data_IF_433659429901
#
_entry.id   IF_433659429901
#
_cell.length_a   1.000
_cell.length_b   1.000
_cell.length_c   1.000
_cell.angle_alpha   90.00
_cell.angle_beta   90.00
_cell.angle_gamma   90.00
#
_symmetry.space_group_name_H-M   'P 1'
#
loop_
_entity.id
_entity.type
_entity.pdbx_description
1 polymer ?
#
# COMPACT_ATOMS: atom_id res chain seq x y z
N UNK A 1 -16.91 -9.37 15.38
CA UNK A 1 -15.68 -8.26 14.82
C UNK A 1 -16.47 -6.92 15.43
N UNK A 2 -17.44 -6.00 15.69
CA UNK A 2 -18.22 -5.01 16.42
C UNK A 2 -17.38 -4.77 17.95
N UNK A 3 -17.32 -6.07 18.79
CA UNK A 3 -17.21 -6.03 20.40
C UNK A 3 -15.57 -6.41 20.41
N UNK A 4 -14.65 -6.62 19.57
CA UNK A 4 -13.57 -6.47 19.39
C UNK A 4 -12.93 -4.88 19.53
N UNK A 5 -13.64 -4.61 18.08
CA UNK A 5 -13.04 -2.66 18.05
C UNK A 5 -13.15 -1.99 18.81
N UNK A 6 -14.59 -2.25 19.36
CA UNK A 6 -14.65 -1.67 20.42
C UNK A 6 -13.85 -1.73 21.75
N UNK A 7 -13.56 -3.05 22.10
CA UNK A 7 -12.62 -3.19 22.86
C UNK A 7 -11.65 -2.63 23.07
N UNK A 8 -10.85 -2.86 21.75
CA UNK A 8 -9.83 -1.60 21.34
C UNK A 8 -10.07 -0.21 21.24
N UNK A 9 -10.63 0.34 20.46
CA UNK A 9 -10.83 1.89 20.49
C UNK A 9 -11.27 2.34 22.39
N UNK A 10 -11.47 1.48 23.24
CA UNK A 10 -11.60 1.97 24.56
C UNK A 10 -10.75 1.51 25.15
N UNK A 11 -10.03 0.81 24.91
CA UNK A 11 -8.39 0.84 25.86
C UNK A 11 -7.93 2.16 25.28
N UNK A 12 -7.32 2.12 23.73
CA UNK A 12 -6.92 3.67 23.52
C UNK A 12 -6.82 4.80 23.38
N UNK A 13 -8.21 4.78 23.75
CA UNK A 13 -8.92 6.34 23.21
C UNK A 13 -9.94 6.82 24.31
N UNK A 14 -10.05 5.75 25.24
CA UNK A 14 -11.05 5.57 26.60
C UNK A 14 -12.26 5.27 26.32
N UNK A 15 -13.34 5.57 27.14
CA UNK A 15 -14.89 4.83 27.01
C UNK A 15 -16.01 5.99 26.70
N UNK A 16 -15.46 7.68 26.49
CA UNK A 16 -15.81 8.76 26.19
C UNK A 16 -16.12 8.90 24.43
N UNK A 17 -14.90 7.90 23.66
CA UNK A 17 -14.15 8.35 22.38
C UNK A 17 -14.46 6.93 21.51
N UNK A 18 -14.68 5.91 22.23
CA UNK A 18 -14.94 4.49 21.49
C UNK A 18 -16.02 4.66 20.57
N UNK A 19 -17.06 4.83 21.28
CA UNK A 19 -18.25 4.87 20.24
C UNK A 19 -18.43 5.75 19.34
N UNK A 20 -18.41 6.80 19.57
CA UNK A 20 -18.13 7.53 18.09
C UNK A 20 -16.89 7.38 16.87
N UNK A 21 -16.00 6.87 17.37
CA UNK A 21 -14.49 6.38 16.67
C UNK A 21 -14.84 5.09 16.12
N UNK A 22 -15.88 4.20 16.73
CA UNK A 22 -16.62 2.59 16.01
C UNK A 22 -17.69 3.05 15.09
N UNK A 23 -18.45 4.52 15.14
CA UNK A 23 -19.17 4.43 13.75
C UNK A 23 -18.20 5.67 12.94
N UNK A 24 -17.24 5.68 13.19
CA UNK A 24 -16.61 6.64 12.06
C UNK A 24 -15.95 5.31 11.56
N UNK A 25 -15.51 4.20 12.03
CA UNK A 25 -14.65 3.15 11.85
C UNK A 25 -15.61 2.51 10.61
N UNK A 26 -16.53 2.44 10.73
CA UNK A 26 -17.63 1.43 10.75
C UNK A 26 -18.16 2.22 9.11
N UNK A 27 -18.12 3.61 8.98
CA UNK A 27 -18.54 4.56 7.52
C UNK A 27 -17.82 3.74 7.02
N UNK A 28 -16.33 4.23 7.10
CA UNK A 28 -14.87 3.80 6.15
C UNK A 28 -15.22 2.44 5.74
N UNK A 29 -14.94 1.87 6.80
CA UNK A 29 -15.38 0.26 6.28
C UNK A 29 -16.46 -0.22 5.27
N UNK A 30 -18.02 0.48 5.41
CA UNK A 30 -18.41 0.64 4.42
C UNK A 30 -18.91 0.95 3.73
N UNK A 31 -17.88 2.14 3.63
CA UNK A 31 -17.63 3.01 2.06
C UNK A 31 -16.92 2.02 1.24
N UNK A 32 -16.03 1.53 1.54
CA UNK A 32 -14.62 0.67 1.24
C UNK A 32 -15.34 -0.71 0.51
N UNK A 33 -15.82 -1.08 1.45
CA UNK A 33 -16.50 -2.93 1.22
C UNK A 33 -17.09 -3.19 -0.51
N UNK A 34 -17.81 -2.00 -0.34
CA UNK A 34 -18.22 -2.31 -1.27
C UNK A 34 -17.77 -2.22 -2.96
N UNK A 35 -16.75 -1.54 -2.75
CA UNK A 35 -15.36 -1.40 -4.18
C UNK A 35 -14.26 -2.44 -4.13
N UNK A 36 -14.27 -2.66 -2.88
CA UNK A 36 -12.99 -4.31 -2.85
C UNK A 36 -13.42 -5.33 -2.86
N UNK A 37 -13.15 -6.29 -3.90
CA UNK A 37 -13.67 -7.80 -3.96
C UNK A 37 -12.95 -8.43 -2.97
N UNK A 38 -13.40 -9.79 -2.33
CA UNK A 38 -12.49 -10.28 -1.38
C UNK A 38 -11.43 -10.99 -2.00
N UNK A 39 -10.76 -11.40 -1.74
CA UNK A 39 -9.54 -11.87 -1.93
C UNK A 39 -8.73 -12.43 -1.06
N UNK A 40 -8.53 -14.13 -1.43
CA UNK A 40 -8.06 -15.08 -0.37
C UNK A 40 -6.32 -14.61 -0.09
N UNK A 41 -6.14 -13.69 1.17
CA UNK A 41 -5.11 -13.39 1.67
C UNK A 41 -3.98 -14.24 2.39
N UNK A 42 -4.15 -15.59 2.54
CA UNK A 42 -4.03 -16.38 3.19
C UNK A 42 -2.08 -17.19 1.82
N UNK A 43 -1.53 -17.13 3.09
CA UNK A 43 0.18 -17.50 2.66
C UNK A 43 0.17 -19.22 3.23
N UNK A 44 0.80 -19.98 2.28
CA UNK A 44 0.89 -21.34 2.71
C UNK A 44 2.87 -21.74 2.08
N UNK A 45 2.92 -22.70 2.91
CA UNK A 45 4.47 -23.41 2.39
C UNK A 45 4.60 -23.12 1.17
N UNK A 46 3.78 -23.20 0.22
CA UNK A 46 3.58 -23.31 -1.39
C UNK A 46 3.87 -21.90 -2.17
N UNK A 47 3.97 -20.59 -1.51
CA UNK A 47 4.22 -19.33 -1.79
C UNK A 47 5.44 -19.46 -2.06
N UNK A 48 5.93 -18.91 -3.09
CA UNK A 48 7.15 -17.79 -3.33
C UNK A 48 6.80 -16.53 -3.69
N UNK A 49 7.53 -15.44 -3.07
CA UNK A 49 7.44 -13.99 -3.30
C UNK A 49 8.67 -13.48 -3.44
N UNK A 50 8.90 -12.80 -4.67
CA UNK A 50 9.83 -12.00 -4.91
C UNK A 50 9.80 -10.74 -4.08
N UNK A 51 10.76 -9.75 -3.83
CA UNK A 51 10.80 -8.76 -2.74
C UNK A 51 11.64 -7.90 -4.01
N UNK A 52 11.18 -6.83 -4.42
CA UNK A 52 12.32 -5.70 -5.35
C UNK A 52 11.90 -4.40 -5.09
N UNK A 53 12.67 -3.80 -5.45
CA UNK A 53 12.46 -1.92 -5.89
C UNK A 53 11.46 -2.19 -6.94
N UNK A 54 11.01 -1.36 -7.26
CA UNK A 54 10.41 -0.77 -8.68
C UNK A 54 10.86 -0.51 -9.82
N UNK A 55 11.85 0.24 -9.42
CA UNK A 55 13.12 0.08 -10.30
C UNK A 55 14.36 -0.87 -10.32
N UNK A 56 13.96 -1.91 -10.08
CA UNK A 56 15.35 -3.15 -10.00
C UNK A 56 15.42 -3.10 -11.30
N UNK A 57 14.51 -3.28 -12.11
CA UNK A 57 14.47 -4.07 -13.48
C UNK A 57 14.21 -2.89 -14.26
N UNK A 58 15.06 -2.14 -15.53
CA UNK A 58 15.19 -0.90 -15.92
C UNK A 58 15.23 -1.39 -17.56
N UNK A 59 14.98 -0.16 -18.59
CA UNK A 59 15.11 -0.37 -19.46
C UNK A 59 14.91 1.12 -20.20
N UNK A 60 15.68 1.97 -21.21
CA UNK A 60 15.98 3.41 -21.61
C UNK A 60 14.25 3.78 -22.36
N UNK A 61 13.29 2.67 -22.25
CA UNK A 61 12.30 3.35 -23.33
C UNK A 61 11.21 3.32 -22.62
N UNK A 62 11.02 2.92 -21.66
CA UNK A 62 9.70 2.82 -20.78
C UNK A 62 9.85 3.22 -19.36
N UNK A 63 8.45 3.19 -18.41
CA UNK A 63 8.48 3.23 -17.40
C UNK A 63 9.14 1.75 -16.49
N UNK A 64 9.74 2.20 -15.33
CA UNK A 64 10.38 1.01 -14.86
C UNK A 64 9.07 -0.23 -14.32
N UNK A 65 7.76 0.52 -13.75
CA UNK A 65 6.61 -0.88 -13.52
C UNK A 65 6.64 -1.55 -15.02
N UNK A 66 6.66 -0.66 -16.29
CA UNK A 66 6.20 -1.52 -16.95
C UNK A 66 7.01 -2.20 -17.83
N UNK A 67 8.36 -1.67 -17.31
CA UNK A 67 9.47 -3.45 -17.50
C UNK A 67 9.57 -3.78 -16.78
N UNK A 68 9.05 -3.68 -15.72
CA UNK A 68 8.71 -4.76 -14.44
C UNK A 68 8.14 -5.42 -14.95
N UNK A 69 6.74 -5.69 -15.17
CA UNK A 69 5.85 -6.01 -15.86
C UNK A 69 6.28 -7.25 -16.93
N UNK A 70 6.97 -6.56 -18.31
CA UNK A 70 7.29 -7.67 -18.91
C UNK A 70 8.14 -8.74 -18.59
N UNK A 71 9.68 -8.14 -17.82
CA UNK A 71 10.14 -8.90 -16.91
C UNK A 71 9.01 -10.18 -15.77
N UNK A 72 8.18 -10.09 -15.29
CA UNK A 72 7.90 -11.08 -14.77
C UNK A 72 6.96 -11.36 -15.17
N UNK A 73 5.87 -11.42 -16.12
CA UNK A 73 5.38 -12.01 -17.48
C UNK A 73 6.16 -13.22 -18.24
N UNK A 74 7.31 -12.53 -18.57
CA UNK A 74 8.51 -13.52 -19.15
C UNK A 74 8.93 -14.08 -18.61
N UNK A 75 9.37 -13.88 -17.51
CA UNK A 75 10.61 -14.77 -16.76
C UNK A 75 10.26 -15.63 -15.33
N UNK A 76 8.92 -14.93 -15.08
CA UNK A 76 8.56 -15.22 -13.50
C UNK A 76 6.94 -16.27 -13.16
N UNK A 77 5.91 -16.33 -14.45
CA UNK A 77 4.73 -17.03 -14.59
C UNK A 77 5.39 -18.51 -14.21
N UNK A 78 4.13 -18.95 -13.38
CA UNK A 78 3.89 -20.02 -13.00
C UNK A 78 5.48 -20.35 -11.60
N UNK A 79 6.35 -19.63 -11.95
CA UNK A 79 7.81 -19.39 -10.93
C UNK A 79 7.20 -18.79 -9.60
N UNK A 80 6.98 -17.64 -9.49
CA UNK A 80 6.98 -16.85 -7.95
C UNK A 80 4.53 -16.46 -7.66
N UNK A 81 4.85 -16.78 -6.62
CA UNK A 81 3.35 -17.04 -6.43
C UNK A 81 2.71 -15.11 -6.40
N UNK A 82 3.81 -14.27 -6.01
CA UNK A 82 3.33 -13.23 -5.53
C UNK A 82 4.69 -12.40 -5.73
N UNK A 83 4.48 -10.86 -6.33
CA UNK A 83 6.04 -9.39 -5.81
C UNK A 83 5.31 -8.23 -5.01
N UNK A 84 6.23 -8.24 -4.44
CA UNK A 84 6.03 -7.40 -3.33
C UNK A 84 7.36 -6.26 -3.67
N UNK A 85 6.35 -4.90 -4.34
CA UNK A 85 6.88 -3.58 -4.93
C UNK A 85 7.65 -3.16 -3.48
N UNK A 86 8.55 -3.03 -3.28
CA UNK A 86 9.28 -1.72 -2.28
C UNK A 86 8.51 -0.82 -2.42
N UNK A 87 8.74 0.14 -1.52
CA UNK A 87 8.00 1.42 -1.66
C UNK A 87 8.26 2.28 -2.86
N UNK A 88 6.61 2.82 -3.60
CA UNK A 88 6.81 3.20 -4.60
C UNK A 88 5.59 4.68 -4.59
N UNK A 89 5.53 4.82 -3.58
CA UNK A 89 4.95 6.40 -3.50
C UNK A 89 5.85 7.13 -3.79
N UNK A 90 5.49 8.66 -3.66
CA UNK A 90 6.44 9.69 -3.87
C UNK A 90 7.03 10.01 -2.75
N UNK A 91 8.26 9.87 -2.13
CA UNK A 91 9.25 10.11 -1.13
C UNK A 91 10.12 11.14 -1.00
N UNK A 92 11.15 11.55 0.14
CA UNK A 92 12.04 12.87 0.30
C UNK A 92 13.19 11.71 0.58
N UNK A 93 13.26 10.58 1.22
CA UNK A 93 14.32 10.06 2.02
C UNK A 93 14.05 8.54 2.38
N UNK A 94 15.06 7.99 3.14
CA UNK A 94 14.88 6.99 3.35
C UNK A 94 14.81 5.52 2.55
N UNK A 95 14.70 5.25 1.62
CA UNK A 95 14.91 4.92 0.28
C UNK A 95 13.37 4.10 -0.16
N UNK A 96 12.53 5.33 -0.33
CA UNK A 96 10.78 5.25 -0.29
C UNK A 96 10.19 5.17 1.27
N UNK A 97 10.71 5.02 1.98
CA UNK A 97 9.76 5.05 3.19
C UNK A 97 9.74 6.07 4.14
N UNK A 98 10.01 7.25 4.00
CA UNK A 98 9.67 9.01 4.24
C UNK A 98 8.33 9.34 2.74
N UNK A 99 7.20 8.47 3.26
CA UNK A 99 6.18 8.59 1.65
C UNK A 99 5.75 10.29 2.29
N UNK A 100 5.49 10.81 0.70
CA UNK A 100 4.75 12.33 0.61
C UNK A 100 3.36 11.85 0.39
N UNK A 101 3.10 11.17 -0.50
CA UNK A 101 1.80 10.94 -0.53
C UNK A 101 1.43 9.46 -0.61
N UNK A 102 0.48 8.72 0.09
CA UNK A 102 -0.03 7.59 0.08
C UNK A 102 -1.42 7.06 -1.77
N UNK A 103 -1.62 8.27 -2.22
CA UNK A 103 -2.33 8.18 -3.33
C UNK A 103 -2.25 8.35 -4.20
N UNK A 104 -0.43 8.36 -4.97
CA UNK A 104 0.52 8.31 -6.21
C UNK A 104 1.22 7.32 -6.41
N UNK A 105 1.30 7.01 -7.13
CA UNK A 105 2.78 5.98 -7.25
C UNK A 105 3.92 7.20 -7.74
N UNK A 106 4.90 7.11 -7.39
CA UNK A 106 5.99 8.14 -7.87
C UNK A 106 6.11 8.21 -9.17
N UNK A 107 5.85 9.30 -9.88
CA UNK A 107 6.04 9.59 -11.20
C UNK A 107 7.31 8.91 -11.62
N UNK A 108 8.48 9.00 -11.45
CA UNK A 108 9.82 8.65 -12.11
C UNK A 108 9.15 6.91 -12.45
N UNK A 109 8.98 5.78 -10.82
CA UNK A 109 8.45 4.40 -11.48
C UNK A 109 7.27 4.51 -12.86
N UNK A 110 6.34 5.18 -12.63
CA UNK A 110 4.93 4.83 -13.03
C UNK A 110 3.67 5.38 -12.69
N UNK A 111 2.27 5.20 -12.73
CA UNK A 111 0.97 5.07 -12.41
C UNK A 111 0.65 3.56 -11.66
N UNK A 112 -0.68 4.26 -11.52
CA UNK A 112 -1.81 2.63 -10.73
C UNK A 112 -2.38 1.92 -11.94
N UNK A 113 -2.58 2.05 -12.66
CA UNK A 113 -2.31 1.79 -14.33
C UNK A 113 -1.33 0.21 -14.44
N UNK A 114 -0.42 0.99 -14.47
CA UNK A 114 1.31 -0.02 -14.37
C UNK A 114 1.41 -1.08 -13.20
N UNK A 115 0.94 -0.18 -12.13
CA UNK A 115 0.92 -1.54 -10.87
C UNK A 115 -0.28 -2.52 -10.89
N UNK A 116 -1.82 -1.98 -11.35
CA UNK A 116 -2.48 -2.78 -11.55
C UNK A 116 -2.30 -3.97 -12.92
N UNK A 117 -1.57 -3.81 -14.01
CA UNK A 117 -1.22 -4.04 -14.92
C UNK A 117 -0.32 -6.08 -14.26
N UNK A 118 0.58 -5.37 -12.83
CA UNK A 118 0.99 -6.76 -12.85
C UNK A 118 0.01 -7.98 -11.85
N UNK A 119 -1.34 -7.73 -11.64
CA UNK A 119 -1.75 -8.29 -10.78
C UNK A 119 -2.06 -9.62 -11.23
N UNK A 120 -1.41 -9.91 -12.31
CA UNK A 120 -1.82 -11.73 -12.62
C UNK A 120 -0.55 -12.73 -11.57
N UNK A 121 0.38 -11.46 -10.90
CA UNK A 121 0.58 -12.15 -9.44
C UNK A 121 -0.03 -11.89 -8.46
N UNK A 122 -0.06 -12.43 -7.09
CA UNK A 122 -0.09 -11.77 -5.56
C UNK A 122 0.80 -10.28 -5.46
N UNK A 123 0.02 -9.06 -5.41
CA UNK A 123 0.72 -8.14 -4.86
C UNK A 123 1.04 -7.44 -3.49
N UNK A 124 2.41 -7.70 -2.84
CA UNK A 124 2.08 -6.93 -1.83
C UNK A 124 3.26 -5.41 -1.68
N UNK A 125 2.43 -4.87 -0.68
CA UNK A 125 3.16 -3.12 -0.39
C UNK A 125 3.35 -3.09 0.74
N UNK A 126 4.32 -1.92 0.77
CA UNK A 126 4.65 -1.89 2.54
C UNK A 126 3.39 -0.40 2.68
N UNK A 127 3.06 -0.89 3.66
CA UNK A 127 2.13 0.04 4.57
C UNK A 127 2.80 0.97 5.99
N UNK A 128 3.21 2.07 5.13
CA UNK A 128 3.91 2.77 6.23
C UNK A 128 3.21 3.77 6.99
N UNK A 129 2.45 3.33 8.40
CA UNK A 129 1.71 4.19 9.22
C UNK A 129 2.34 4.53 10.34
N UNK A 130 3.63 4.17 10.94
CA UNK A 130 4.14 4.93 11.76
C UNK A 130 4.84 6.54 11.57
N UNK A 131 4.72 6.73 10.39
CA UNK A 131 5.51 8.01 10.14
C UNK A 131 5.33 8.42 8.97
N UNK A 132 5.56 9.41 8.52
CA UNK A 132 5.35 10.17 7.12
C UNK A 132 6.32 11.40 6.53
N UNK A 133 6.85 11.56 5.34
CA UNK A 133 7.50 12.73 5.17
C UNK A 133 6.77 14.02 5.39
N UNK A 134 8.16 14.80 6.42
CA UNK A 134 7.86 15.99 7.19
C UNK A 134 7.40 17.28 5.43
N UNK A 135 7.86 16.57 4.24
CA UNK A 135 7.12 17.25 3.24
C UNK A 135 5.76 17.16 2.49
N UNK A 136 5.60 15.91 3.52
CA UNK A 136 3.47 15.44 3.08
C UNK A 136 3.06 16.87 3.30
N UNK A 137 1.48 16.95 3.07
CA UNK A 137 0.46 17.76 2.81
C UNK A 137 0.30 17.65 4.39
N UNK A 138 -0.51 16.54 5.22
CA UNK A 138 -0.86 16.13 5.92
C UNK A 138 0.29 16.69 7.56
N UNK A 139 1.84 16.85 6.74
CA UNK A 139 2.70 17.73 7.68
C UNK A 139 2.94 19.09 7.52
N UNK A 140 2.51 19.19 6.42
CA UNK A 140 2.24 20.94 6.34
C UNK A 140 1.18 21.77 6.87
N UNK A 141 -0.22 20.90 6.66
CA UNK A 141 -1.18 21.36 7.93
C UNK A 141 -1.64 21.42 9.03
N UNK A 142 -0.79 20.02 9.41
CA UNK A 142 -0.32 20.10 11.30
C UNK A 142 0.49 20.82 11.44
N UNK A 143 1.56 21.47 10.66
CA UNK A 143 2.50 23.39 11.57
C UNK A 143 1.49 24.33 11.13
N UNK A 144 0.73 23.75 10.18
CA UNK A 144 -0.37 25.74 9.95
C UNK A 144 -1.70 25.33 10.91
N UNK A 145 -1.61 24.17 11.90
CA UNK A 145 -2.89 23.85 13.29
C UNK A 145 -4.05 23.81 12.48
N UNK A 146 -4.27 23.57 11.16
CA UNK A 146 -5.37 22.47 9.90
C UNK A 146 -5.54 21.10 10.47
#
# INVERSE_FOLDING_TARGET
>A
MSNILLHHLTFLYGEDQASPLLDRVHSILSEHRARIAPRDGGLSQRDSILILYGDQVQSSREKPLQTLKKFCDTYLTDIVSGIHILPFYPWTSDDGFSVVDYRQIDPALGDWDDVSAIRNFRLMFDAVINHISSQSEWFQKFLQDD
#
